data_IF_858616837344
#
_entry.id   IF_858616837344
#
_cell.length_a   1.000
_cell.length_b   1.000
_cell.length_c   1.000
_cell.angle_alpha   90.00
_cell.angle_beta   90.00
_cell.angle_gamma   90.00
#
_symmetry.space_group_name_H-M   'P 1'
#
loop_
_entity.id
_entity.type
_entity.pdbx_description
1 polymer ?
#
# COMPACT_ATOMS: atom_id res chain seq x y z
N UNK A 1 -23.31 -6.05 19.73
CA UNK A 1 -22.56 -6.21 18.48
C UNK A 1 -21.55 -4.90 18.31
N UNK A 2 -20.14 -5.26 18.31
CA UNK A 2 -19.04 -4.50 18.64
C UNK A 2 -18.82 -3.85 17.07
N UNK A 3 -18.37 -2.29 17.18
CA UNK A 3 -18.34 -1.82 16.43
C UNK A 3 -16.76 -1.84 15.57
N UNK A 4 -15.91 -2.88 16.51
CA UNK A 4 -15.15 -3.24 16.33
C UNK A 4 -14.70 -3.83 14.69
N UNK A 5 -13.94 -3.17 13.77
CA UNK A 5 -13.42 -3.99 12.94
C UNK A 5 -14.11 -3.40 11.30
N UNK A 6 -14.37 -2.63 11.46
CA UNK A 6 -14.88 -2.32 9.77
C UNK A 6 -13.90 -1.12 9.28
N UNK A 7 -13.12 -2.05 8.72
CA UNK A 7 -11.79 -0.84 7.97
C UNK A 7 -12.16 0.18 6.92
N UNK A 8 -13.30 0.16 6.99
CA UNK A 8 -13.91 1.25 5.56
C UNK A 8 -14.10 2.60 6.64
N UNK A 9 -14.32 2.16 8.37
CA UNK A 9 -14.39 2.80 9.26
C UNK A 9 -13.16 3.56 9.47
N UNK A 10 -12.21 2.69 9.62
CA UNK A 10 -10.41 3.37 10.02
C UNK A 10 -10.62 4.12 8.95
N UNK A 11 -10.21 4.06 7.65
CA UNK A 11 -10.16 4.87 6.38
C UNK A 11 -10.44 5.63 6.38
N UNK A 12 -11.85 5.68 6.82
CA UNK A 12 -12.64 7.21 6.86
C UNK A 12 -12.13 7.74 7.82
N UNK A 13 -11.57 7.68 8.90
CA UNK A 13 -11.08 8.01 10.06
C UNK A 13 -9.68 8.67 9.92
N UNK A 14 -8.70 8.28 9.71
CA UNK A 14 -7.55 8.46 8.23
C UNK A 14 -7.91 9.81 7.16
N UNK A 15 -8.38 9.55 6.43
CA UNK A 15 -8.71 10.86 5.54
C UNK A 15 -8.97 11.82 5.64
N UNK A 16 -10.09 11.90 7.00
CA UNK A 16 -10.63 13.02 7.55
C UNK A 16 -9.47 14.01 8.56
N UNK A 17 -8.71 12.66 9.50
CA UNK A 17 -6.97 13.25 9.69
C UNK A 17 -6.74 14.28 8.43
N UNK A 18 -6.36 13.60 7.62
CA UNK A 18 -5.32 14.13 6.30
C UNK A 18 -6.37 15.12 6.02
N UNK A 19 -7.51 15.87 6.37
CA UNK A 19 -8.05 16.64 6.04
C UNK A 19 -8.73 16.90 4.97
N UNK A 20 -9.05 15.60 4.03
CA UNK A 20 -10.32 15.62 2.84
C UNK A 20 -11.58 16.02 3.48
N UNK A 21 -11.96 16.66 2.57
CA UNK A 21 -13.99 16.51 2.78
C UNK A 21 -14.66 15.49 3.55
N UNK A 22 -15.13 15.66 4.65
CA UNK A 22 -16.60 14.51 4.99
C UNK A 22 -17.18 13.79 3.68
N UNK A 23 -17.88 14.98 3.01
CA UNK A 23 -18.65 14.30 2.03
C UNK A 23 -17.91 13.45 1.36
N UNK A 24 -17.19 14.51 0.34
CA UNK A 24 -16.32 13.25 -0.57
C UNK A 24 -15.92 11.61 -0.41
N UNK A 25 -15.25 11.89 0.91
CA UNK A 25 -14.96 10.99 1.65
C UNK A 25 -16.27 9.92 2.35
N UNK A 26 -17.49 10.22 2.22
CA UNK A 26 -18.59 9.37 2.57
C UNK A 26 -18.98 8.94 1.85
N UNK A 27 -18.84 9.43 0.13
CA UNK A 27 -19.77 8.84 -1.23
C UNK A 27 -18.46 8.39 -1.63
N UNK A 28 -17.36 8.12 -1.58
CA UNK A 28 -16.26 7.34 -1.98
C UNK A 28 -16.53 5.88 -1.42
N UNK A 29 -16.87 5.94 -0.18
CA UNK A 29 -16.75 4.85 0.95
C UNK A 29 -18.16 4.22 0.45
N UNK A 30 -19.48 5.07 0.24
CA UNK A 30 -20.70 4.36 -0.22
C UNK A 30 -20.44 3.72 -1.41
N UNK A 31 -19.69 3.67 -2.58
CA UNK A 31 -19.52 3.26 -3.69
C UNK A 31 -18.65 1.83 -3.74
N UNK A 32 -17.39 2.26 -2.59
CA UNK A 32 -16.67 1.07 -2.37
C UNK A 32 -17.36 -0.18 -1.61
N UNK A 33 -18.28 0.07 -0.77
CA UNK A 33 -19.44 -0.66 -0.08
C UNK A 33 -20.40 -1.40 -1.22
N UNK A 34 -20.68 -0.63 -2.41
CA UNK A 34 -21.53 -0.95 -3.27
C UNK A 34 -20.77 -1.76 -4.34
N UNK A 35 -19.54 -1.85 -4.82
CA UNK A 35 -18.71 -2.83 -5.24
C UNK A 35 -18.38 -3.86 -4.65
N UNK A 36 -17.92 -4.09 -3.50
CA UNK A 36 -17.26 -5.08 -2.59
C UNK A 36 -17.96 -5.72 -1.31
N UNK A 37 -19.14 -4.53 -0.95
CA UNK A 37 -19.95 -5.22 -0.07
C UNK A 37 -20.46 -6.92 0.18
N UNK A 38 -20.08 -7.53 1.28
CA UNK A 38 -20.59 -9.36 1.15
C UNK A 38 -19.15 -10.34 0.75
N UNK A 39 -18.23 -9.56 -0.01
CA UNK A 39 -16.96 -9.86 -0.55
C UNK A 39 -15.87 -10.11 0.75
N UNK A 40 -15.33 -11.06 0.77
CA UNK A 40 -14.31 -11.38 1.69
C UNK A 40 -13.01 -11.01 0.71
N UNK A 41 -12.25 -10.16 1.00
CA UNK A 41 -10.92 -9.37 0.82
C UNK A 41 -9.73 -9.35 1.93
N UNK A 42 -8.73 -10.04 1.13
CA UNK A 42 -7.20 -9.87 2.03
C UNK A 42 -6.92 -8.75 2.37
N UNK A 43 -6.75 -7.92 2.75
CA UNK A 43 -5.83 -6.56 3.27
C UNK A 43 -4.32 -7.08 3.29
N UNK A 44 -3.38 -6.77 2.30
CA UNK A 44 -2.11 -6.74 2.63
C UNK A 44 -1.40 -5.87 3.65
N UNK A 45 -0.84 -6.55 4.43
CA UNK A 45 0.30 -5.99 5.48
C UNK A 45 0.92 -4.86 4.90
N UNK A 46 1.22 -5.14 3.90
CA UNK A 46 2.70 -4.50 2.76
C UNK A 46 1.92 -3.80 1.93
N UNK A 47 2.38 -2.16 1.11
CA UNK A 47 2.12 -2.03 -0.11
C UNK A 47 3.09 -2.61 -0.64
N UNK A 48 2.99 -3.83 -1.84
CA UNK A 48 4.16 -4.34 -2.56
C UNK A 48 4.15 -3.50 -3.94
N UNK A 49 3.26 -2.86 -4.11
CA UNK A 49 3.05 -1.77 -5.68
C UNK A 49 4.19 -0.93 -5.03
N UNK A 50 3.48 0.19 -3.59
CA UNK A 50 4.81 1.36 -3.29
C UNK A 50 6.00 0.74 -3.30
N UNK A 51 6.46 -0.47 -2.35
CA UNK A 51 7.72 -0.99 -2.01
C UNK A 51 8.47 -0.80 -3.33
N UNK A 52 7.91 -2.06 -3.93
CA UNK A 52 8.50 -2.07 -5.47
C UNK A 52 8.68 -1.05 -6.58
N UNK A 53 8.01 0.24 -6.43
CA UNK A 53 8.05 1.32 -7.21
C UNK A 53 9.57 2.12 -6.24
N UNK A 54 9.55 1.95 -5.43
CA UNK A 54 10.61 2.36 -4.73
C UNK A 54 12.05 1.90 -4.81
N UNK A 55 12.06 0.45 -4.41
CA UNK A 55 12.81 -0.61 -5.34
C UNK A 55 12.89 -0.03 -6.73
N UNK A 56 12.56 0.23 -7.87
CA UNK A 56 12.67 0.45 -9.38
C UNK A 56 13.16 2.07 -9.32
N UNK A 57 12.82 2.72 -8.24
CA UNK A 57 13.64 4.21 -8.78
C UNK A 57 14.29 4.36 -8.13
N UNK A 58 15.32 3.44 -6.81
CA UNK A 58 16.71 3.32 -6.40
C UNK A 58 17.60 2.30 -7.54
N UNK A 59 17.06 1.61 -8.11
CA UNK A 59 17.89 1.03 -8.47
C UNK A 59 18.07 1.70 -10.08
N UNK A 60 17.41 2.42 -10.67
CA UNK A 60 17.64 3.45 -11.86
C UNK A 60 18.21 4.78 -10.99
N UNK A 61 18.38 4.81 -10.14
CA UNK A 61 19.09 5.95 -9.70
C UNK A 61 21.02 5.28 -9.53
N UNK A 62 21.08 4.31 -9.83
CA UNK A 62 22.14 3.34 -9.36
C UNK A 62 22.59 3.14 -8.06
N UNK A 63 21.77 2.82 -6.98
CA UNK A 63 22.12 2.91 -5.73
C UNK A 63 21.71 1.65 -5.24
N UNK A 64 23.21 1.01 -4.36
CA UNK A 64 23.23 -0.63 -4.15
C UNK A 64 22.27 -1.43 -3.79
N UNK A 65 22.05 -2.64 -3.84
CA UNK A 65 20.98 -3.54 -3.71
C UNK A 65 21.01 -3.43 -2.30
N UNK A 66 22.00 -3.72 -1.44
CA UNK A 66 22.54 -3.81 -0.23
C UNK A 66 21.61 -2.40 0.78
N UNK A 67 22.12 -1.20 -0.10
CA UNK A 67 21.65 -0.39 0.62
C UNK A 67 20.02 0.22 0.26
N UNK A 68 19.38 -0.06 -0.63
CA UNK A 68 17.58 -0.58 -0.74
C UNK A 68 17.43 -1.13 0.10
N UNK A 69 17.80 -2.42 -0.05
CA UNK A 69 17.51 -3.44 1.26
C UNK A 69 17.44 -2.76 2.34
N UNK A 70 18.05 -2.09 2.60
CA UNK A 70 18.12 -1.84 4.49
C UNK A 70 17.46 -0.47 4.05
N UNK A 71 17.06 0.35 3.35
CA UNK A 71 16.26 1.90 3.51
C UNK A 71 14.53 0.87 3.47
N UNK A 72 14.86 0.10 2.92
CA UNK A 72 13.01 -0.29 2.56
C UNK A 72 13.00 -1.37 3.81
N UNK A 73 14.16 -1.60 4.52
CA UNK A 73 13.60 -3.04 5.45
C UNK A 73 13.20 -4.17 5.06
N UNK A 74 13.83 -4.59 3.65
CA UNK A 74 13.39 -6.08 2.93
C UNK A 74 14.88 -6.92 2.68
N UNK A 75 15.13 -8.27 2.33
CA UNK A 75 15.80 -8.95 2.41
C UNK A 75 16.43 -8.34 0.98
N UNK A 76 18.05 -8.29 1.01
CA UNK A 76 18.91 -8.38 -0.29
C UNK A 76 18.28 -9.20 -1.52
N UNK A 77 17.93 -10.73 -1.61
CA UNK A 77 17.51 -11.35 -2.34
C UNK A 77 16.23 -10.32 -2.80
N UNK A 78 15.65 -9.84 -2.12
CA UNK A 78 14.47 -9.18 -2.76
C UNK A 78 14.43 -8.72 -3.77
N UNK A 79 15.46 -7.51 -3.59
CA UNK A 79 16.14 -7.06 -4.25
C UNK A 79 16.71 -7.14 -5.40
N UNK A 80 17.50 -8.23 -4.96
CA UNK A 80 17.96 -8.71 -6.37
C UNK A 80 17.50 -9.45 -7.79
N UNK A 81 16.07 -10.49 -6.78
CA UNK A 81 15.33 -10.54 -7.55
C UNK A 81 14.89 -9.59 -8.92
N UNK A 82 13.82 -8.57 -7.99
CA UNK A 82 13.31 -7.33 -8.92
C UNK A 82 14.03 -6.68 -9.55
N UNK A 83 15.29 -6.36 -9.59
CA UNK A 83 16.41 -5.89 -10.08
C UNK A 83 16.62 -7.21 -11.91
N UNK A 84 16.75 -8.58 -11.68
CA UNK A 84 16.44 -9.12 -12.71
C UNK A 84 15.35 -9.11 -13.44
N UNK A 85 13.91 -8.91 -12.66
CA UNK A 85 12.94 -8.85 -13.30
C UNK A 85 12.42 -7.84 -14.10
N UNK A 86 13.95 -6.83 -13.90
CA UNK A 86 12.87 -5.66 -14.87
C UNK A 86 14.45 -4.76 -15.04
N UNK A 87 15.63 -5.33 -15.26
CA UNK A 87 16.77 -4.83 -15.93
C UNK A 87 17.75 -6.05 -16.50
N UNK A 88 17.25 -6.72 -16.23
CA UNK A 88 18.30 -7.91 -17.28
C UNK A 88 17.40 -8.48 -18.52
#
# INVERSE_FOLDING_TARGET
>A
MSLDGDVLIDVKQELLREGLDLAAVTRALSRIRHRWGGQRVYVLQIDRAARNEKIKQELKNGVPERIIAKRIGISVSTVRRKKSEWFD
#
